data_IF_173495164817
#
_entry.id   IF_173495164817
#
_cell.length_a   1.000
_cell.length_b   1.000
_cell.length_c   1.000
_cell.angle_alpha   90.00
_cell.angle_beta   90.00
_cell.angle_gamma   90.00
#
_symmetry.space_group_name_H-M   'P 1'
#
loop_
_entity.id
_entity.type
_entity.pdbx_description
1 polymer ?
#
# COMPACT_ATOMS: atom_id res chain seq x y z
N UNK A 1 -5.63 8.43 9.83
CA UNK A 1 -5.28 6.98 10.56
C UNK A 1 -4.65 6.47 9.05
N UNK A 2 -4.31 4.88 9.15
CA UNK A 2 -4.13 3.98 7.70
C UNK A 2 -5.50 3.31 8.09
N UNK A 3 -5.82 2.86 7.22
CA UNK A 3 -6.77 1.60 7.60
C UNK A 3 -6.24 0.28 7.18
N UNK A 4 -5.47 -0.15 6.23
CA UNK A 4 -4.37 -0.80 5.80
C UNK A 4 -3.91 -1.19 7.14
N UNK A 5 -3.12 -0.24 8.14
CA UNK A 5 -2.62 -0.43 8.93
C UNK A 5 -3.12 -0.14 10.67
N UNK A 6 -3.50 -0.87 11.36
CA UNK A 6 -4.06 -0.87 12.27
C UNK A 6 -3.08 -0.73 13.25
N UNK A 7 -3.61 0.45 14.21
CA UNK A 7 -2.82 1.36 15.15
C UNK A 7 -2.28 2.12 14.85
N UNK A 8 -1.91 2.66 13.66
CA UNK A 8 -0.86 3.45 12.80
C UNK A 8 -1.99 5.08 12.83
N UNK A 9 -1.24 5.89 13.14
CA UNK A 9 -1.77 7.03 13.27
C UNK A 9 -1.25 8.73 13.08
N UNK A 10 -1.54 9.72 12.59
CA UNK A 10 -0.69 10.79 12.93
C UNK A 10 -1.56 11.61 12.59
N UNK A 11 -1.55 13.23 12.75
CA UNK A 11 -2.64 14.28 12.51
C UNK A 11 -1.74 15.95 12.06
N UNK A 12 -2.20 17.04 11.74
CA UNK A 12 -1.61 18.11 11.78
C UNK A 12 -2.49 18.72 11.64
N UNK A 13 -2.10 20.43 12.17
CA UNK A 13 -3.44 21.67 12.13
C UNK A 13 -4.30 22.07 11.05
N UNK A 14 -3.21 21.74 9.71
CA UNK A 14 -3.58 22.05 8.22
C UNK A 14 -3.44 20.35 7.57
N UNK A 15 -4.15 20.43 6.43
CA UNK A 15 -4.08 19.45 5.42
C UNK A 15 -3.05 19.22 4.76
N UNK A 16 -2.16 20.39 4.74
CA UNK A 16 -0.80 20.22 4.12
C UNK A 16 -0.15 19.35 4.90
N UNK A 17 -0.04 20.01 6.59
CA UNK A 17 1.02 19.57 7.41
C UNK A 17 0.40 18.11 7.74
N UNK A 18 -1.03 17.91 7.84
CA UNK A 18 -1.76 16.32 7.98
C UNK A 18 -1.10 15.46 6.98
N UNK A 19 -0.93 15.86 5.78
CA UNK A 19 -0.60 14.92 4.28
C UNK A 19 0.79 15.03 4.74
N UNK A 20 1.83 16.25 4.87
CA UNK A 20 3.53 15.60 4.97
C UNK A 20 3.50 14.57 6.04
N UNK A 21 2.73 14.73 7.48
CA UNK A 21 2.70 13.98 8.62
C UNK A 21 2.34 12.59 7.97
N UNK A 22 1.58 12.45 7.19
CA UNK A 22 1.24 11.09 7.17
C UNK A 22 2.07 10.28 5.90
N UNK A 23 2.79 11.21 4.99
CA UNK A 23 3.44 10.88 4.38
C UNK A 23 4.87 10.27 5.00
N UNK A 24 5.03 11.03 6.34
CA UNK A 24 6.63 10.87 7.11
C UNK A 24 6.65 9.51 7.78
N UNK A 25 5.18 9.12 8.84
CA UNK A 25 4.85 8.54 9.52
C UNK A 25 4.80 6.85 8.49
N UNK A 26 3.84 6.90 7.34
CA UNK A 26 4.11 6.13 6.66
C UNK A 26 5.63 4.87 6.26
N UNK A 27 6.43 6.53 5.63
CA UNK A 27 7.50 6.21 5.63
C UNK A 27 8.38 5.31 6.41
N UNK A 28 8.30 5.92 8.15
CA UNK A 28 9.13 5.55 9.19
C UNK A 28 8.92 3.94 9.45
N UNK A 29 7.51 3.88 9.26
CA UNK A 29 6.82 2.30 9.53
C UNK A 29 7.60 1.57 8.62
N UNK A 30 7.06 1.41 7.43
CA UNK A 30 7.97 1.10 6.36
C UNK A 30 8.97 0.80 6.47
N UNK A 31 10.30 1.26 6.54
CA UNK A 31 11.71 1.36 7.05
C UNK A 31 11.75 0.79 8.27
N UNK A 32 10.83 0.79 9.33
CA UNK A 32 11.11 -0.28 10.58
C UNK A 32 11.04 -1.57 10.42
N UNK A 33 9.54 -2.11 9.08
CA UNK A 33 9.26 -3.17 8.94
C UNK A 33 10.83 -3.76 8.11
N UNK A 34 10.96 -2.95 7.00
CA UNK A 34 12.45 -3.67 6.67
C UNK A 34 13.72 -3.85 7.47
N UNK A 35 13.30 -2.78 8.30
CA UNK A 35 15.03 -3.30 9.12
C UNK A 35 14.73 -4.15 10.04
N UNK A 36 13.69 -4.47 10.53
CA UNK A 36 13.43 -5.37 11.26
C UNK A 36 12.76 -6.80 10.68
N UNK A 37 13.10 -7.11 9.02
CA UNK A 37 12.67 -7.81 8.00
C UNK A 37 11.56 -8.47 8.16
N UNK A 38 10.71 -7.91 8.70
CA UNK A 38 9.30 -8.33 8.52
C UNK A 38 8.54 -8.15 7.03
N UNK A 39 7.36 -8.75 7.05
CA UNK A 39 6.68 -7.77 5.38
C UNK A 39 5.95 -6.96 5.33
N UNK A 40 5.93 -6.21 4.27
CA UNK A 40 5.51 -4.83 3.99
C UNK A 40 4.01 -5.41 4.03
N UNK A 41 3.24 -3.94 4.40
CA UNK A 41 1.58 -4.52 4.85
C UNK A 41 1.09 -4.55 3.17
N UNK A 42 0.11 -5.21 2.82
CA UNK A 42 -0.53 -5.09 1.68
C UNK A 42 -1.94 -5.21 1.57
N UNK A 43 -2.23 -3.97 0.81
CA UNK A 43 -3.50 -3.34 0.75
C UNK A 43 -4.24 -3.69 -0.89
N UNK A 44 -4.87 -4.46 -0.78
CA UNK A 44 -5.58 -5.02 -1.69
C UNK A 44 -6.08 -4.03 -2.78
N UNK A 45 -5.84 -4.72 -4.41
CA UNK A 45 -6.37 -3.45 -5.25
C UNK A 45 -8.02 -2.96 -5.17
N UNK A 46 -8.60 -2.36 -5.36
CA UNK A 46 -9.96 -2.44 -5.63
C UNK A 46 -10.23 -3.41 -6.90
N UNK A 47 -10.85 -4.73 -6.71
CA UNK A 47 -11.17 -5.20 -7.75
C UNK A 47 -9.68 -5.82 -8.21
N UNK A 48 -10.14 -6.89 -9.32
CA UNK A 48 -9.50 -8.12 -9.78
C UNK A 48 -8.67 -7.15 -11.17
N UNK A 49 -7.05 -7.61 -10.81
CA UNK A 49 -6.58 -7.39 -12.14
C UNK A 49 -7.04 -7.98 -13.15
N UNK A 50 -6.95 -7.57 -14.41
CA UNK A 50 -7.51 -8.13 -15.39
C UNK A 50 -6.97 -8.13 -16.65
N UNK A 51 -6.18 -8.95 -17.73
CA UNK A 51 -5.39 -9.16 -18.62
C UNK A 51 -6.37 -9.82 -19.55
N UNK A 52 -6.58 -9.60 -21.27
CA UNK A 52 -6.96 -10.20 -22.18
C UNK A 52 -6.12 -10.83 -22.72
N UNK A 53 -6.16 -12.24 -22.62
CA UNK A 53 -5.35 -13.30 -23.20
C UNK A 53 -5.98 -14.08 -24.88
N UNK A 54 -5.24 -14.10 -26.32
CA UNK A 54 -5.58 -14.72 -26.91
C UNK A 54 -4.82 -15.81 -27.51
N UNK A 55 -5.76 -16.95 -27.51
CA UNK A 55 -4.53 -18.40 -27.85
C UNK A 55 -4.95 -18.93 -29.18
N UNK A 56 -3.73 -18.92 -30.10
CA UNK A 56 -4.31 -19.93 -31.01
C UNK A 56 -4.20 -21.42 -31.04
N UNK A 57 -5.28 -21.94 -31.84
CA UNK A 57 -5.30 -23.64 -31.12
C UNK A 57 -4.68 -24.28 -32.81
N UNK A 58 -4.16 -25.32 -32.90
CA UNK A 58 -3.61 -25.87 -33.98
C UNK A 58 -4.96 -27.46 -34.42
N UNK A 59 -5.18 -26.88 -35.71
CA UNK A 59 -6.22 -28.17 -36.01
C UNK A 59 -5.95 -29.43 -36.36
N UNK A 60 -6.53 -30.52 -35.53
CA UNK A 60 -6.06 -32.17 -36.10
C UNK A 60 -6.18 -32.61 -37.34
#
# INVERSE_FOLDING_TARGET
TFPAIPGLATQGETMDEARAMAADCLRAYLESLRKDGEPLPYEAPEGPITERLTVELASA
#
